data_IF_270849338442
#
_entry.id   IF_270849338442
#
_cell.length_a   1.000
_cell.length_b   1.000
_cell.length_c   1.000
_cell.angle_alpha   90.00
_cell.angle_beta   90.00
_cell.angle_gamma   90.00
#
_symmetry.space_group_name_H-M   'P 1'
#
loop_
_entity.id
_entity.type
_entity.pdbx_description
1 polymer ?
#
# COMPACT_ATOMS: atom_id res chain seq x y z
N UNK A 1 -1.18 -13.42 -41.97
CA UNK A 1 -1.17 -14.09 -40.56
C UNK A 1 -1.63 -12.38 -39.81
N UNK A 2 -2.60 -12.86 -38.51
CA UNK A 2 -3.00 -12.29 -38.45
C UNK A 2 -3.50 -10.73 -37.83
N UNK A 3 -3.80 -9.94 -38.67
CA UNK A 3 -3.75 -8.07 -37.76
C UNK A 3 -4.62 -8.15 -36.59
N UNK A 4 -5.79 -8.81 -36.66
CA UNK A 4 -6.40 -8.76 -35.10
C UNK A 4 -5.96 -9.31 -34.04
N UNK A 5 -4.78 -10.34 -34.00
CA UNK A 5 -4.32 -10.88 -32.82
C UNK A 5 -3.19 -9.60 -32.34
N UNK A 6 -2.55 -8.26 -32.90
CA UNK A 6 -1.36 -7.32 -32.71
C UNK A 6 -2.37 -6.33 -31.77
N UNK A 7 -3.90 -6.24 -31.74
CA UNK A 7 -4.70 -5.71 -30.89
C UNK A 7 -5.35 -6.42 -29.63
N UNK A 8 -4.81 -7.61 -29.78
CA UNK A 8 -5.49 -8.47 -28.49
C UNK A 8 -4.77 -8.22 -27.41
N UNK A 9 -3.54 -8.31 -27.44
CA UNK A 9 -2.40 -8.44 -26.34
C UNK A 9 -2.52 -6.56 -25.73
N UNK A 10 -2.46 -5.78 -26.26
CA UNK A 10 -2.31 -4.42 -26.28
C UNK A 10 -3.99 -3.81 -25.54
N UNK A 11 -4.76 -4.68 -25.70
CA UNK A 11 -6.08 -3.86 -25.45
C UNK A 11 -6.20 -4.82 -24.15
N UNK A 12 -5.81 -6.23 -23.93
CA UNK A 12 -5.95 -6.96 -22.83
C UNK A 12 -4.90 -6.12 -21.89
N UNK A 13 -4.01 -5.45 -22.26
CA UNK A 13 -3.07 -5.22 -21.16
C UNK A 13 -3.47 -3.72 -20.52
N UNK A 14 -4.43 -3.34 -21.54
CA UNK A 14 -4.83 -1.87 -21.32
C UNK A 14 -5.68 -1.99 -19.97
N UNK A 15 -6.66 -3.48 -20.28
CA UNK A 15 -7.88 -3.71 -19.12
C UNK A 15 -7.10 -4.23 -17.84
N UNK A 16 -5.71 -4.40 -18.17
CA UNK A 16 -5.39 -4.90 -16.90
C UNK A 16 -5.03 -3.96 -16.10
N UNK A 17 -4.46 -2.89 -16.42
CA UNK A 17 -4.14 -1.62 -16.21
C UNK A 17 -5.33 -0.77 -15.79
N UNK A 18 -6.26 -0.88 -16.14
CA UNK A 18 -7.78 -0.63 -15.38
C UNK A 18 -7.85 -1.06 -14.26
N UNK A 19 -7.66 -2.05 -14.17
CA UNK A 19 -8.48 -2.96 -13.14
C UNK A 19 -7.28 -2.63 -11.87
N UNK A 20 -5.97 -2.04 -11.97
CA UNK A 20 -5.27 -2.36 -11.44
C UNK A 20 -5.60 -0.87 -10.60
N UNK A 21 -5.80 0.25 -11.33
CA UNK A 21 -6.46 1.52 -11.31
C UNK A 21 -7.78 1.49 -10.06
N UNK A 22 -8.57 0.53 -10.36
CA UNK A 22 -9.68 0.44 -10.16
C UNK A 22 -9.31 -0.33 -8.29
N UNK A 23 -8.49 -1.18 -8.38
CA UNK A 23 -8.26 -2.30 -7.23
C UNK A 23 -7.16 -0.96 -6.10
N UNK A 24 -6.11 0.00 -6.76
CA UNK A 24 -5.54 0.39 -6.15
C UNK A 24 -6.60 1.46 -5.19
N UNK A 25 -7.47 2.15 -5.62
CA UNK A 25 -8.47 3.14 -5.93
C UNK A 25 -9.49 2.22 -4.45
N UNK A 26 -9.58 1.05 -4.67
CA UNK A 26 -10.46 0.17 -3.08
C UNK A 26 -9.61 -0.55 -2.11
N UNK A 27 -8.34 0.03 -2.72
CA UNK A 27 -7.07 -0.75 -1.60
C UNK A 27 -7.77 -2.10 -1.20
N UNK A 28 -7.62 -2.70 -2.49
CA UNK A 28 -7.43 -4.25 -2.74
C UNK A 28 -6.31 -4.82 -2.61
N UNK A 29 -5.92 -4.61 -1.95
CA UNK A 29 -4.21 -5.62 -2.66
C UNK A 29 -3.90 -6.56 -3.25
N UNK A 30 -5.06 -7.42 -2.57
CA UNK A 30 -5.38 -8.98 -2.87
C UNK A 30 -5.00 -8.86 -4.48
N UNK A 31 -6.29 -7.99 -4.96
CA UNK A 31 -6.55 -8.46 -6.53
C UNK A 31 -5.24 -7.74 -7.29
N UNK A 32 -4.38 -7.08 -6.72
CA UNK A 32 -3.07 -6.61 -7.22
C UNK A 32 -1.93 -7.95 -7.16
N UNK A 33 -2.37 -8.49 -6.30
CA UNK A 33 -0.97 -9.25 -6.42
C UNK A 33 -1.90 -10.60 -7.25
N UNK A 34 -2.81 -10.65 -7.42
CA UNK A 34 -3.61 -11.89 -8.13
C UNK A 34 -2.73 -11.25 -9.39
N UNK A 35 -3.62 -10.04 -10.13
CA UNK A 35 -3.06 -9.69 -11.45
C UNK A 35 -1.58 -9.55 -11.79
N UNK A 36 -0.45 -9.83 -10.79
CA UNK A 36 1.09 -9.41 -11.47
C UNK A 36 1.20 -10.62 -12.43
N UNK A 37 1.09 -12.13 -12.30
CA UNK A 37 1.39 -13.11 -12.88
C UNK A 37 1.25 -12.95 -13.93
N UNK A 38 -0.73 -12.50 -14.24
CA UNK A 38 -1.61 -12.64 -15.81
C UNK A 38 -0.84 -10.85 -16.82
N UNK A 39 -0.58 -10.27 -15.79
CA UNK A 39 0.43 -9.07 -15.98
C UNK A 39 1.48 -9.46 -17.40
N UNK A 40 2.54 -10.40 -16.22
CA UNK A 40 3.75 -10.89 -16.87
C UNK A 40 3.02 -11.86 -18.07
N UNK A 41 2.63 -12.43 -17.74
CA UNK A 41 2.03 -13.47 -19.35
C UNK A 41 2.02 -12.26 -20.40
N UNK A 42 0.82 -11.37 -20.06
CA UNK A 42 0.47 -10.73 -21.20
C UNK A 42 1.51 -9.53 -21.63
N UNK A 43 2.56 -9.47 -20.91
CA UNK A 43 3.81 -8.86 -21.59
C UNK A 43 4.71 -9.64 -22.23
N UNK A 44 4.77 -11.02 -21.56
CA UNK A 44 5.69 -11.34 -22.98
C UNK A 44 4.89 -11.97 -24.26
N UNK A 45 3.46 -12.16 -24.20
CA UNK A 45 2.70 -12.17 -25.34
C UNK A 45 3.21 -10.91 -26.26
N UNK A 46 2.58 -9.29 -25.42
CA UNK A 46 2.64 -8.13 -26.39
C UNK A 46 4.30 -8.20 -26.86
N UNK A 47 5.39 -8.72 -26.29
CA UNK A 47 6.67 -8.74 -27.09
C UNK A 47 6.83 -9.32 -28.41
N UNK A 48 5.92 -10.42 -28.85
CA UNK A 48 5.87 -11.44 -29.77
C UNK A 48 4.94 -10.48 -31.13
N UNK A 49 4.14 -9.76 -30.30
CA UNK A 49 3.01 -8.95 -31.65
C UNK A 49 3.65 -7.94 -31.81
N UNK A 50 3.22 -7.11 -33.51
CA UNK A 50 3.76 -5.86 -34.01
C UNK A 50 2.75 -4.87 -33.25
N UNK A 51 3.25 -4.22 -32.42
CA UNK A 51 2.30 -3.52 -31.74
C UNK A 51 2.28 -1.44 -32.18
N UNK A 52 1.40 -1.02 -32.59
CA UNK A 52 1.98 0.33 -33.24
C UNK A 52 3.00 1.22 -31.45
N UNK A 53 3.49 2.29 -32.31
CA UNK A 53 4.68 3.12 -31.18
C UNK A 53 2.92 4.12 -30.42
N UNK A 54 2.33 4.63 -31.35
CA UNK A 54 0.73 5.07 -30.32
C UNK A 54 -0.03 4.07 -29.33
N UNK A 55 0.25 2.71 -29.54
CA UNK A 55 -0.73 2.06 -28.90
C UNK A 55 0.52 1.94 -27.80
N UNK A 56 2.16 1.40 -28.02
CA UNK A 56 2.82 1.49 -26.83
C UNK A 56 2.48 3.00 -25.78
N UNK A 57 2.65 4.18 -26.81
CA UNK A 57 2.58 5.09 -25.47
C UNK A 57 1.38 5.01 -24.42
N UNK A 58 0.48 4.84 -25.00
CA UNK A 58 -0.71 4.78 -24.67
C UNK A 58 -0.49 3.44 -23.49
N UNK A 59 -0.06 2.33 -23.58
CA UNK A 59 0.56 1.62 -22.65
C UNK A 59 1.57 2.40 -21.67
N UNK A 60 2.33 2.85 -22.15
CA UNK A 60 3.38 3.14 -21.14
C UNK A 60 2.58 4.61 -19.80
N UNK A 61 1.98 4.95 -20.42
CA UNK A 61 1.34 6.25 -19.76
C UNK A 61 0.00 5.44 -19.22
N UNK A 62 -0.48 4.34 -19.30
CA UNK A 62 -1.31 3.82 -18.07
C UNK A 62 -0.52 3.20 -16.68
N UNK A 63 0.25 2.51 -17.19
CA UNK A 63 1.05 2.03 -16.60
C UNK A 63 1.86 3.63 -15.35
N UNK A 64 2.55 4.16 -16.34
CA UNK A 64 2.70 5.46 -15.21
C UNK A 64 1.85 5.90 -14.22
N UNK A 65 0.50 6.13 -15.01
CA UNK A 65 -0.40 6.47 -14.00
C UNK A 65 -0.39 5.07 -12.82
N UNK A 66 -0.63 4.18 -12.96
CA UNK A 66 -0.62 3.02 -11.59
C UNK A 66 0.34 3.31 -11.16
N UNK A 67 1.56 3.35 -11.26
CA UNK A 67 2.73 3.11 -10.83
C UNK A 67 2.58 4.60 -9.62
N UNK A 68 3.09 5.79 -10.28
CA UNK A 68 2.66 7.26 -9.24
C UNK A 68 1.27 6.76 -8.34
N UNK A 69 0.13 6.04 -8.51
CA UNK A 69 -0.99 5.84 -7.43
C UNK A 69 -0.61 5.21 -6.73
N UNK A 70 -0.29 3.82 -6.75
CA UNK A 70 1.02 2.93 -5.91
C UNK A 70 2.00 3.35 -4.62
N UNK A 71 3.01 4.58 -5.75
CA UNK A 71 3.49 5.11 -4.93
C UNK A 71 3.08 6.22 -3.49
N UNK A 72 2.21 7.01 -4.46
CA UNK A 72 1.66 7.96 -3.20
C UNK A 72 0.66 7.18 -2.21
N UNK A 73 -0.39 5.90 -2.46
CA UNK A 73 -0.48 5.03 -1.53
C UNK A 73 0.12 4.71 -0.70
N UNK A 74 1.38 3.88 -0.87
CA UNK A 74 2.44 3.38 -0.02
C UNK A 74 3.11 4.50 0.83
N UNK A 75 3.13 5.73 0.34
CA UNK A 75 3.82 6.90 0.84
C UNK A 75 2.78 7.22 2.11
N UNK A 76 1.46 7.03 1.76
CA UNK A 76 -0.22 7.49 2.86
C UNK A 76 0.21 6.48 3.84
N UNK A 77 0.08 5.01 3.57
CA UNK A 77 -0.06 4.54 4.63
C UNK A 77 1.26 4.09 5.66
N UNK A 78 2.75 4.24 5.22
CA UNK A 78 3.65 4.79 5.71
C UNK A 78 4.21 5.39 6.91
N UNK A 79 2.95 6.95 6.41
CA UNK A 79 2.91 8.22 6.91
C UNK A 79 2.46 7.49 8.11
N UNK A 80 1.02 6.91 8.14
CA UNK A 80 -0.08 6.53 9.20
C UNK A 80 0.67 5.54 9.97
N UNK A 81 1.24 4.83 9.71
CA UNK A 81 2.24 3.74 10.87
C UNK A 81 3.22 4.76 11.36
N UNK A 82 3.66 5.52 11.47
CA UNK A 82 4.92 6.22 11.36
C UNK A 82 4.14 7.19 13.00
N UNK A 83 2.74 7.49 12.59
CA UNK A 83 2.22 8.50 13.45
C UNK A 83 2.00 7.50 14.22
N UNK A 84 1.14 6.50 14.27
CA UNK A 84 0.83 5.35 15.13
C UNK A 84 2.22 4.72 16.47
N UNK A 85 3.07 4.63 15.85
CA UNK A 85 4.38 4.18 16.04
C UNK A 85 4.30 5.35 17.19
N UNK A 86 5.14 6.75 16.79
CA UNK A 86 5.07 7.38 17.70
C UNK A 86 3.96 7.89 18.29
N UNK A 87 3.12 7.84 18.63
CA UNK A 87 1.78 7.44 19.57
C UNK A 87 1.85 6.78 20.56
N UNK A 88 2.35 5.42 20.12
CA UNK A 88 2.35 4.47 20.74
C UNK A 88 3.96 4.35 22.19
N UNK A 89 4.78 4.76 21.04
CA UNK A 89 5.98 5.09 22.40
C UNK A 89 5.88 6.09 23.47
N UNK A 90 5.10 7.36 22.64
CA UNK A 90 4.51 8.75 23.81
C UNK A 90 3.73 7.85 24.77
N UNK A 91 3.55 6.88 25.49
CA UNK A 91 2.83 6.62 26.39
C UNK A 91 3.53 7.62 27.67
N UNK A 92 2.68 8.48 28.20
CA UNK A 92 3.63 9.41 28.79
C UNK A 92 3.27 8.76 30.14
N UNK A 93 4.32 7.93 30.93
CA UNK A 93 4.56 8.31 32.61
C UNK A 93 4.01 9.08 32.90
N UNK A 94 2.69 9.35 33.13
CA UNK A 94 2.35 9.83 33.89
C UNK A 94 3.03 10.74 34.89
N UNK A 95 4.21 11.23 34.79
CA UNK A 95 5.10 12.24 36.06
C UNK A 95 3.68 13.55 36.49
N UNK A 96 3.26 13.06 37.52
CA UNK A 96 2.59 13.84 38.22
C UNK A 96 3.65 14.41 39.11
N UNK A 97 3.91 15.56 39.17
CA UNK A 97 4.66 16.50 40.02
C UNK A 97 4.30 16.25 41.87
N UNK A 98 4.48 15.56 42.41
CA UNK A 98 4.06 15.34 43.62
C UNK A 98 4.64 16.19 44.59
N UNK A 99 4.23 16.82 45.42
CA UNK A 99 4.16 18.13 45.86
C UNK A 99 5.80 18.71 46.66
N UNK A 100 6.75 17.65 46.62
CA UNK A 100 8.32 17.87 47.25
C UNK A 100 9.04 17.79 46.12
N UNK A 101 8.75 17.93 44.46
CA UNK A 101 9.48 17.91 43.24
C UNK A 101 10.41 17.47 43.15
N UNK A 102 10.09 15.76 43.56
CA UNK A 102 10.50 14.42 42.88
C UNK A 102 9.85 13.57 42.27
N UNK A 103 10.65 13.16 40.96
CA UNK A 103 10.20 12.75 39.78
C UNK A 103 10.26 10.84 39.80
N UNK A 104 9.30 10.95 40.68
CA UNK A 104 9.49 9.12 40.66
C UNK A 104 8.54 8.27 39.81
N UNK A 105 8.86 7.41 38.71
CA UNK A 105 8.45 6.51 37.20
C UNK A 105 7.07 6.06 38.49
N UNK A 106 5.63 6.15 38.75
CA UNK A 106 4.99 5.33 38.69
C UNK A 106 4.83 3.83 38.04
N UNK A 107 5.50 3.03 38.33
CA UNK A 107 4.92 1.46 37.64
C UNK A 107 3.30 1.04 38.44
N UNK A 108 2.53 0.88 37.44
CA UNK A 108 1.42 0.68 37.94
C UNK A 108 1.47 -0.95 38.96
N UNK A 109 1.13 -0.28 40.42
CA UNK A 109 1.86 -1.36 41.41
C UNK A 109 0.50 -2.04 41.72
N UNK A 110 0.29 -3.54 42.03
CA UNK A 110 -1.30 -3.95 41.78
C UNK A 110 -1.77 -3.47 43.41
N UNK A 111 -2.92 -3.37 43.99
CA UNK A 111 -3.56 -2.76 45.15
C UNK A 111 -4.05 -4.34 45.96
N UNK A 112 -3.28 -5.33 46.24
CA UNK A 112 -3.31 -6.04 47.09
C UNK A 112 -3.20 -5.86 48.46
N UNK A 113 -4.67 -4.93 48.80
CA UNK A 113 -5.16 -4.83 50.06
C UNK A 113 -5.30 -5.97 51.08
N UNK A 114 -3.93 -6.44 51.73
CA UNK A 114 -4.38 -7.32 53.16
C UNK A 114 -4.83 -6.52 54.13
N UNK A 115 -6.00 -6.52 54.50
CA UNK A 115 -6.81 -5.65 55.32
C UNK A 115 -6.58 -6.84 56.79
N UNK A 116 -5.69 -6.64 57.84
CA UNK A 116 -5.33 -7.18 59.01
C UNK A 116 -6.17 -6.23 59.81
N UNK A 117 -6.87 -7.94 60.47
CA UNK A 117 -7.54 -7.44 61.78
C UNK A 117 -6.88 -8.72 62.98
#
# INVERSE_FOLDING_TARGET
>A
MSFFDRFRAAKTMAAIYDREYAAILKQDYDTLVRLAPRKAQTLTALTHEDVSPDELTRLQNLAARNQRLLEATSKGIRSVTDRLAALKERKPEFQTYGPGGQVAPMTPKSLTMKRNS
#
